data_IF_037428158517
#
_entry.id   IF_037428158517
#
_cell.length_a   1.000
_cell.length_b   1.000
_cell.length_c   1.000
_cell.angle_alpha   90.00
_cell.angle_beta   90.00
_cell.angle_gamma   90.00
#
_symmetry.space_group_name_H-M   'P 1'
#
loop_
_entity.id
_entity.type
_entity.pdbx_description
1 polymer ?
#
# COMPACT_ATOMS: atom_id res chain seq x y z
N UNK A 1 7.23 13.83 -3.89
CA UNK A 1 5.95 12.72 -4.39
C UNK A 1 5.89 11.64 -3.46
N UNK A 2 4.71 11.18 -2.79
CA UNK A 2 3.87 10.74 -2.45
C UNK A 2 3.23 9.64 -2.77
N UNK A 3 3.17 8.05 -2.51
CA UNK A 3 3.22 7.24 -3.31
C UNK A 3 2.55 5.98 -2.42
N UNK A 4 1.39 5.22 -2.24
CA UNK A 4 1.26 3.90 -1.64
C UNK A 4 1.33 2.73 -2.47
N UNK A 5 1.98 1.38 -2.11
CA UNK A 5 1.76 0.43 -3.06
C UNK A 5 0.64 -0.28 -2.35
N UNK A 6 -0.04 -0.25 -2.43
CA UNK A 6 -1.53 -1.16 -2.41
C UNK A 6 -1.70 -2.70 -2.52
N UNK A 7 -2.65 -3.66 -1.93
CA UNK A 7 -3.06 -4.78 -2.13
C UNK A 7 -3.17 -5.69 -1.22
N UNK A 8 -3.42 -6.76 -1.52
CA UNK A 8 -3.74 -7.94 -0.30
C UNK A 8 -2.37 -8.29 -0.08
N UNK A 9 -2.80 -9.00 1.12
CA UNK A 9 -1.14 -10.08 1.42
C UNK A 9 -0.75 -10.77 0.60
N UNK A 10 0.16 -11.31 0.32
CA UNK A 10 1.30 -11.69 -0.72
C UNK A 10 1.02 -11.33 -2.17
N UNK A 11 0.64 -10.02 -2.26
CA UNK A 11 0.61 -9.28 -3.62
C UNK A 11 1.87 -8.96 -3.95
N UNK A 12 2.63 -8.59 -2.93
CA UNK A 12 4.21 -7.68 -3.08
C UNK A 12 4.16 -6.74 -2.30
N UNK A 13 3.67 -6.04 -1.93
CA UNK A 13 4.02 -4.43 -1.14
C UNK A 13 5.51 -4.01 -0.95
N UNK A 14 5.62 -4.66 -0.37
CA UNK A 14 6.60 -4.32 0.58
C UNK A 14 8.03 -4.60 -0.49
N UNK A 15 7.97 -5.55 -1.40
CA UNK A 15 9.03 -5.62 -1.68
C UNK A 15 8.99 -4.35 -2.81
N UNK A 16 7.56 -4.42 -3.90
CA UNK A 16 7.66 -3.17 -4.72
C UNK A 16 8.19 -2.12 -4.32
N UNK A 17 7.35 -1.49 -3.18
CA UNK A 17 7.41 -0.35 -2.84
C UNK A 17 9.01 0.12 -2.30
N UNK A 18 10.07 -1.18 -1.48
CA UNK A 18 11.35 -1.00 -1.52
C UNK A 18 12.18 -0.64 -2.91
N UNK A 19 11.75 -1.53 -3.97
CA UNK A 19 12.33 -1.38 -5.43
C UNK A 19 12.03 0.04 -5.98
N UNK A 20 10.78 0.48 -5.57
CA UNK A 20 10.59 1.30 -6.47
C UNK A 20 10.80 2.91 -5.60
N UNK A 21 11.14 3.08 -4.00
CA UNK A 21 11.72 3.70 -3.52
C UNK A 21 13.30 3.98 -3.76
N UNK A 22 13.46 2.65 -3.68
CA UNK A 22 15.24 2.55 -4.53
C UNK A 22 15.54 3.18 -6.31
N UNK A 23 14.71 3.22 -6.94
CA UNK A 23 14.36 3.53 -8.11
C UNK A 23 14.44 5.05 -8.39
N UNK A 24 13.33 5.72 -7.45
CA UNK A 24 12.86 6.86 -7.75
C UNK A 24 13.99 7.84 -6.69
N UNK A 25 14.92 7.07 -6.11
CA UNK A 25 15.79 7.65 -4.83
C UNK A 25 15.36 8.32 -3.58
N UNK A 26 14.28 7.51 -3.26
CA UNK A 26 12.90 7.88 -2.14
C UNK A 26 13.05 7.42 -0.84
N UNK A 27 12.21 7.68 0.03
CA UNK A 27 12.12 6.85 1.15
C UNK A 27 11.64 5.68 1.36
N UNK A 28 11.65 4.58 1.95
CA UNK A 28 10.70 3.51 2.14
C UNK A 28 10.14 3.46 3.43
N UNK A 29 8.61 3.19 3.20
CA UNK A 29 8.27 2.97 4.81
C UNK A 29 7.29 1.37 4.41
N UNK A 30 7.04 0.83 6.27
CA UNK A 30 5.50 -0.01 6.22
C UNK A 30 4.99 0.46 7.20
N UNK A 31 3.80 0.34 6.34
CA UNK A 31 2.81 0.98 6.86
C UNK A 31 2.38 -0.05 8.53
N UNK A 32 2.66 -1.12 8.30
CA UNK A 32 2.46 -2.25 9.75
C UNK A 32 2.81 -1.67 10.93
N UNK A 33 4.79 -0.83 10.45
CA UNK A 33 5.11 -0.47 11.14
C UNK A 33 4.62 0.90 12.41
N UNK A 34 3.64 1.32 11.37
CA UNK A 34 2.56 2.49 12.18
C UNK A 34 1.16 2.09 13.02
N UNK A 35 1.44 0.53 13.27
CA UNK A 35 0.19 0.08 14.07
C UNK A 35 0.97 0.41 15.47
N UNK A 36 -0.43 0.90 16.51
CA UNK A 36 -0.08 1.27 17.97
C UNK A 36 -0.31 -0.08 18.24
N UNK A 37 -0.20 -0.26 19.86
CA UNK A 37 0.34 -1.29 20.85
C UNK A 37 -1.05 -2.56 20.72
N UNK A 38 -2.50 -1.39 21.26
CA UNK A 38 -3.48 -2.12 21.18
C UNK A 38 -3.82 -2.96 19.93
N UNK A 39 -3.48 -2.18 18.72
CA UNK A 39 -4.11 -2.84 17.20
C UNK A 39 -2.94 -3.94 16.96
N UNK A 40 -1.64 -4.01 17.59
CA UNK A 40 -0.39 -5.46 17.42
C UNK A 40 -1.15 -6.47 18.08
N UNK A 41 -1.67 -6.11 19.53
CA UNK A 41 -2.05 -6.64 20.68
C UNK A 41 -3.04 -7.39 19.89
N UNK A 42 -4.00 -7.22 19.32
CA UNK A 42 -5.08 -7.48 18.40
C UNK A 42 -4.87 -8.49 17.71
N UNK A 43 -4.03 -7.77 16.50
CA UNK A 43 -2.79 -8.68 15.32
C UNK A 43 -2.55 -9.96 16.07
N UNK A 44 -1.76 -10.08 17.00
CA UNK A 44 -1.29 -10.94 17.71
C UNK A 44 -1.74 -11.98 17.71
N UNK A 45 -3.20 -11.78 18.94
CA UNK A 45 -4.41 -12.94 19.48
C UNK A 45 -5.31 -13.25 17.86
N UNK A 46 -4.90 -12.91 17.36
CA UNK A 46 -5.96 -13.35 15.68
C UNK A 46 -7.12 -12.63 15.84
N UNK A 47 -7.53 -11.60 16.40
CA UNK A 47 -8.39 -10.70 16.39
C UNK A 47 -8.40 -9.61 15.34
N UNK A 48 -9.42 -9.93 13.86
CA UNK A 48 -9.61 -8.59 13.24
C UNK A 48 -9.28 -7.24 13.61
N UNK A 49 -8.94 -6.36 12.88
CA UNK A 49 -9.24 -4.93 13.25
C UNK A 49 -10.08 -4.66 12.44
N UNK A 50 -11.40 -3.74 13.58
CA UNK A 50 -12.42 -2.83 12.87
C UNK A 50 -11.94 -2.16 12.23
N UNK A 51 -13.22 -1.16 11.37
CA UNK A 51 -12.40 0.31 10.77
C UNK A 51 -12.47 1.62 12.09
N UNK A 52 -13.06 1.13 12.39
CA UNK A 52 -12.90 2.13 14.24
C UNK A 52 -11.37 1.76 14.37
N UNK A 53 -10.84 0.79 14.68
CA UNK A 53 -9.20 0.20 15.31
C UNK A 53 -8.13 0.81 13.85
N UNK A 54 -8.92 0.61 13.01
CA UNK A 54 -7.89 1.06 11.54
C UNK A 54 -7.84 2.74 11.29
N UNK A 55 -9.06 3.48 11.35
CA UNK A 55 -8.96 4.72 11.48
C UNK A 55 -7.61 5.33 11.65
N UNK A 56 -7.39 5.82 13.13
CA UNK A 56 -6.47 6.06 13.98
C UNK A 56 -4.89 5.81 13.48
N UNK A 57 -4.87 4.53 12.78
CA UNK A 57 -2.95 3.82 11.71
C UNK A 57 -3.06 4.40 10.33
N UNK A 58 -4.28 4.64 9.66
CA UNK A 58 -5.00 4.98 8.46
C UNK A 58 -4.42 6.80 8.70
N UNK A 59 -4.87 7.22 9.26
CA UNK A 59 -3.93 8.82 9.86
C UNK A 59 -3.00 9.34 10.14
N UNK A 60 -2.11 8.17 10.61
CA UNK A 60 -0.02 7.64 10.98
C UNK A 60 0.19 7.49 9.72
N UNK A 61 -0.35 6.88 8.33
CA UNK A 61 0.00 6.66 7.51
C UNK A 61 0.11 7.64 6.74
N UNK A 62 -0.91 8.51 6.43
CA UNK A 62 -1.22 9.90 5.93
C UNK A 62 -0.27 10.90 6.61
N UNK A 63 -0.19 11.09 7.70
CA UNK A 63 1.01 11.90 8.82
C UNK A 63 2.73 11.40 8.11
N UNK A 64 2.78 10.60 8.16
CA UNK A 64 4.10 9.91 7.83
C UNK A 64 4.71 10.17 6.57
N UNK A 65 3.92 11.00 5.28
CA UNK A 65 3.86 11.44 4.17
C UNK A 65 4.93 12.97 4.52
N UNK A 66 3.92 13.55 5.51
CA UNK A 66 4.60 15.17 5.72
C UNK A 66 5.79 14.91 6.33
N UNK A 67 6.06 13.75 7.90
CA UNK A 67 7.15 13.91 8.21
C UNK A 67 8.95 13.37 7.44
N UNK A 68 7.96 12.14 6.44
CA UNK A 68 9.36 11.80 6.05
C UNK A 68 10.30 12.45 4.49
N UNK A 69 8.65 13.53 4.21
CA UNK A 69 9.25 14.21 2.83
C UNK A 69 10.04 15.33 2.45
N UNK A 70 10.76 15.44 3.75
CA UNK A 70 11.60 16.86 3.17
C UNK A 70 12.42 16.63 2.67
N UNK A 71 13.11 14.87 2.39
CA UNK A 71 14.19 14.49 2.05
C UNK A 71 13.42 14.06 0.09
N UNK A 72 12.87 13.92 -0.37
CA UNK A 72 12.30 13.33 -1.45
C UNK A 72 11.07 12.41 -1.96
N UNK A 73 10.89 11.62 -2.73
CA UNK A 73 9.70 10.56 -2.84
C UNK A 73 9.87 9.92 -1.41
N UNK A 74 8.39 9.80 -1.07
CA UNK A 74 8.17 8.74 0.17
C UNK A 74 7.35 7.82 -0.78
N UNK A 75 7.45 6.39 -0.70
CA UNK A 75 6.83 5.51 -0.97
C UNK A 75 6.56 4.77 0.11
N UNK A 76 5.24 4.15 0.61
CA UNK A 76 4.76 2.83 1.60
C UNK A 76 4.00 2.10 1.10
N UNK A 77 4.44 0.81 1.29
CA UNK A 77 3.74 -0.20 1.77
C UNK A 77 2.36 0.09 2.89
N UNK A 78 1.07 -0.54 2.11
CA UNK A 78 0.23 -0.61 2.74
C UNK A 78 -1.53 -0.94 2.27
N UNK A 79 -1.87 -2.05 2.98
CA UNK A 79 -2.97 -3.02 2.50
C UNK A 79 -4.00 -1.87 1.69
N UNK A 80 -4.21 -0.58 1.95
CA UNK A 80 -5.68 0.63 1.58
C UNK A 80 -6.73 -0.41 1.34
N UNK A 81 -7.06 -1.29 1.13
CA UNK A 81 -8.12 -2.06 0.08
C UNK A 81 -9.29 -1.30 -0.13
N UNK A 82 -9.70 -0.66 0.61
CA UNK A 82 -11.18 -0.10 0.91
C UNK A 82 -11.02 1.14 0.29
N UNK A 83 -12.04 2.01 -0.88
CA UNK A 83 -11.56 3.29 -0.82
C UNK A 83 -11.64 4.76 0.25
N UNK A 84 -12.69 4.19 1.40
CA UNK A 84 -12.67 4.74 2.43
C UNK A 84 -11.28 4.87 2.90
N UNK A 85 -10.48 3.77 2.98
CA UNK A 85 -9.23 3.89 3.92
C UNK A 85 -7.89 4.71 2.88
N UNK A 86 -8.42 4.83 2.12
CA UNK A 86 -7.46 5.50 1.37
C UNK A 86 -7.71 7.18 1.43
N UNK A 87 -8.72 7.26 1.70
CA UNK A 87 -9.57 8.80 1.80
C UNK A 87 -9.12 9.33 3.27
N UNK A 88 -8.85 8.37 4.52
CA UNK A 88 -8.44 8.65 5.40
C UNK A 88 -6.87 9.24 5.31
N UNK A 89 -6.27 8.06 4.53
CA UNK A 89 -4.47 8.18 4.51
C UNK A 89 -4.68 9.73 3.44
N UNK A 90 -5.49 10.27 2.79
CA UNK A 90 -5.57 11.55 1.76
C UNK A 90 -5.97 12.36 2.58
N UNK A 91 -7.00 12.02 3.96
CA UNK A 91 -6.84 13.59 4.64
C UNK A 91 -6.05 14.40 5.64
N UNK A 92 -4.88 13.04 5.58
CA UNK A 92 -3.55 13.41 6.87
C UNK A 92 -2.79 14.30 5.97
N UNK A 93 -2.15 13.82 4.23
CA UNK A 93 -1.48 13.92 3.85
C UNK A 93 -1.65 15.31 3.13
N UNK A 94 -0.71 16.15 3.11
CA UNK A 94 -0.47 17.83 3.02
C UNK A 94 -0.46 18.02 1.24
N UNK A 95 0.20 16.47 0.68
CA UNK A 95 0.37 16.27 -0.88
C UNK A 95 -0.66 15.01 -1.49
N UNK A 96 -1.02 15.54 -2.60
CA UNK A 96 -1.73 14.70 -3.53
C UNK A 96 -1.02 13.33 -3.17
N UNK A 97 -1.40 12.19 -3.18
CA UNK A 97 -0.64 10.57 -3.30
C UNK A 97 -1.60 9.71 -4.20
N UNK A 98 -0.22 9.24 -4.96
CA UNK A 98 -0.88 8.46 -5.73
C UNK A 98 -0.75 6.69 -5.34
N UNK A 99 -1.81 5.93 -5.35
CA UNK A 99 -1.70 4.84 -5.48
C UNK A 99 -1.45 4.04 -6.70
N UNK A 100 -0.33 2.91 -6.36
CA UNK A 100 -0.20 1.88 -7.05
C UNK A 100 -0.59 0.65 -6.32
N UNK A 101 -2.29 0.27 -6.82
CA UNK A 101 -2.76 -1.11 -7.21
C UNK A 101 -2.08 -1.88 -7.43
N UNK A 102 -1.68 -3.47 -6.54
CA UNK A 102 -1.09 -4.48 -7.22
C UNK A 102 -2.39 -5.73 -7.50
N UNK A 103 -2.23 -6.17 -8.38
CA UNK A 103 -3.52 -7.36 -8.77
C UNK A 103 -2.18 -8.54 -8.66
N UNK A 104 -3.24 -9.45 -8.82
CA UNK A 104 -2.79 -10.70 -8.73
C UNK A 104 -4.04 -11.57 -8.68
N UNK A 105 -3.83 -12.85 -9.75
CA UNK A 105 -4.80 -13.51 -9.48
C UNK A 105 -4.74 -14.16 -8.16
N UNK A 106 -6.19 -14.71 -7.59
CA UNK A 106 -6.52 -15.77 -6.16
C UNK A 106 -5.58 -16.90 -5.79
N UNK A 107 -5.27 -18.24 -7.07
CA UNK A 107 -4.32 -18.68 -7.16
C UNK A 107 -2.77 -18.61 -6.83
N UNK A 108 -2.35 -17.80 -7.59
CA UNK A 108 -0.98 -17.39 -7.18
C UNK A 108 -0.83 -16.57 -6.08
N UNK A 109 -1.87 -15.88 -5.53
CA UNK A 109 -1.85 -15.14 -4.04
C UNK A 109 -1.59 -16.49 -3.05
N UNK A 110 -2.19 -17.69 -3.18
CA UNK A 110 -2.25 -18.41 -2.16
C UNK A 110 -1.47 -19.30 -2.49
N UNK A 111 -0.46 -19.53 -3.45
CA UNK A 111 0.55 -20.32 -3.67
C UNK A 111 1.90 -19.87 -2.76
N UNK A 112 2.10 -18.08 -3.22
CA UNK A 112 2.94 -17.07 -2.07
C UNK A 112 2.52 -17.07 -0.87
N UNK A 113 1.65 -17.45 -0.53
CA UNK A 113 1.60 -16.71 0.84
C UNK A 113 2.00 -18.37 1.77
N UNK A 114 1.16 -19.75 1.13
CA UNK A 114 1.64 -20.93 1.52
C UNK A 114 3.32 -21.15 1.46
N UNK A 115 3.83 -20.79 0.80
CA UNK A 115 5.73 -20.47 0.34
C UNK A 115 6.00 -19.17 1.46
N UNK A 116 5.01 -18.65 2.05
CA UNK A 116 5.97 -18.04 3.48
C UNK A 116 6.24 -18.70 4.59
N UNK A 117 7.33 -18.61 4.89
CA UNK A 117 7.65 -19.54 6.06
C UNK A 117 8.01 -18.23 7.56
N UNK A 118 7.52 -17.13 7.41
CA UNK A 118 7.99 -16.25 8.56
C UNK A 118 7.04 -15.92 9.30
N UNK A 119 5.48 -15.59 7.73
CA UNK A 119 4.18 -15.12 8.63
C UNK A 119 3.14 -15.99 8.06
N UNK A 120 2.77 -17.05 9.08
CA UNK A 120 1.50 -17.43 8.42
C UNK A 120 0.50 -16.95 9.23
N UNK A 121 0.03 -16.34 7.87
CA UNK A 121 -1.26 -15.70 7.55
C UNK A 121 -2.16 -16.83 6.88
N UNK A 122 -3.56 -17.21 7.66
CA UNK A 122 -4.48 -18.29 7.25
C UNK A 122 -5.19 -17.91 6.12
N UNK A 123 -5.09 -18.71 5.18
CA UNK A 123 -5.73 -18.65 3.98
C UNK A 123 -7.31 -17.98 3.67
N UNK A 124 -8.16 -18.10 5.42
CA UNK A 124 -9.22 -17.51 5.46
C UNK A 124 -9.00 -16.66 5.77
N UNK A 125 -7.94 -15.77 5.84
CA UNK A 125 -7.46 -14.12 6.14
C UNK A 125 -7.62 -13.38 4.67
N UNK A 126 -6.97 -14.38 3.84
CA UNK A 126 -6.61 -13.82 2.11
C UNK A 126 -8.46 -13.98 1.34
N UNK A 127 -8.77 -14.86 1.79
CA UNK A 127 -10.58 -14.61 1.36
C UNK A 127 -11.13 -13.43 1.82
N UNK A 128 -11.12 -13.37 2.74
CA UNK A 128 -11.79 -11.63 3.73
C UNK A 128 -11.03 -10.20 2.71
N UNK A 129 -9.85 -9.80 2.72
CA UNK A 129 -9.41 -9.28 2.21
C UNK A 129 -9.36 -8.98 0.77
N UNK A 130 -9.23 -9.68 -0.10
CA UNK A 130 -10.48 -10.33 -1.39
C UNK A 130 -11.61 -9.44 -1.36
N UNK A 131 -12.52 -10.18 -0.79
CA UNK A 131 -13.84 -9.62 0.06
C UNK A 131 -13.83 -7.88 -0.17
N UNK A 132 -12.32 -7.85 0.87
CA UNK A 132 -12.72 -6.41 1.24
C UNK A 132 -12.04 -5.18 -0.31
N UNK A 133 -11.54 -6.20 -1.05
CA UNK A 133 -10.48 -5.03 -1.79
C UNK A 133 -11.65 -4.34 -2.80
N UNK A 134 -11.47 -3.05 -2.26
CA UNK A 134 -12.65 -2.36 -3.43
C UNK A 134 -11.46 -1.42 -4.72
N UNK A 135 -11.50 -1.83 -6.08
CA UNK A 135 -10.71 -1.50 -6.78
C UNK A 135 -10.61 -0.06 -7.33
N UNK A 136 -9.29 0.78 -7.12
CA UNK A 136 -9.25 2.22 -7.87
C UNK A 136 -10.31 2.54 -8.72
N UNK A 137 -10.79 3.67 -8.33
CA UNK A 137 -12.08 4.28 -8.75
C UNK A 137 -11.28 5.29 -10.10
N UNK A 138 -12.23 6.24 -11.03
CA UNK A 138 -11.89 6.79 -11.74
C UNK A 138 -10.94 8.31 -11.64
N UNK A 139 -11.73 8.40 -10.63
CA UNK A 139 -11.48 10.05 -9.89
C UNK A 139 -9.84 9.46 -8.92
N UNK A 140 -9.33 8.53 -8.56
CA UNK A 140 -8.16 8.20 -7.68
C UNK A 140 -7.12 8.24 -8.54
N UNK A 141 -5.93 9.16 -8.19
CA UNK A 141 -5.25 9.35 -8.97
C UNK A 141 -4.15 8.04 -8.75
N UNK A 142 -4.07 7.45 -9.70
CA UNK A 142 -3.36 6.37 -9.29
C UNK A 142 -3.31 5.00 -10.63
N UNK A 143 -2.60 3.99 -10.61
CA UNK A 143 -2.57 2.70 -11.67
C UNK A 143 -2.74 1.47 -10.62
N UNK A 144 -3.42 0.41 -11.45
CA UNK A 144 -3.33 -1.07 -11.34
C UNK A 144 -2.22 -1.39 -11.96
N UNK A 145 -1.21 -2.31 -11.34
CA UNK A 145 -0.54 -2.95 -11.91
C UNK A 145 -0.22 -4.80 -12.29
N UNK A 146 -0.64 -5.56 -12.35
CA UNK A 146 -0.07 -6.96 -12.51
C UNK A 146 1.21 -7.69 -11.66
N UNK A 147 1.07 -7.93 -11.07
CA UNK A 147 2.27 -8.58 -10.18
C UNK A 147 2.88 -9.91 -10.69
N UNK A 148 2.00 -10.48 -11.83
CA UNK A 148 2.76 -11.33 -12.75
C UNK A 148 3.67 -11.63 -12.90
N UNK A 149 4.48 -10.51 -13.56
CA UNK A 149 5.84 -10.21 -14.06
C UNK A 149 7.07 -9.95 -12.99
N UNK A 150 7.99 -9.53 -12.97
CA UNK A 150 9.32 -9.29 -12.46
C UNK A 150 8.77 -8.54 -11.55
N UNK A 151 9.86 -7.94 -10.17
CA UNK A 151 9.87 -6.59 -9.47
C UNK A 151 9.54 -5.22 -10.53
N UNK A 152 11.09 -5.27 -11.18
CA UNK A 152 11.68 -4.38 -12.01
C UNK A 152 10.83 -4.05 -13.35
N UNK A 153 10.03 -5.34 -13.91
CA UNK A 153 8.71 -4.97 -14.65
C UNK A 153 7.62 -3.87 -14.04
N UNK A 154 7.52 -4.30 -12.88
CA UNK A 154 6.16 -4.06 -11.83
C UNK A 154 6.72 -2.77 -11.69
N UNK A 155 8.00 -2.33 -11.70
CA UNK A 155 8.49 -0.75 -10.91
C UNK A 155 8.26 0.29 -11.82
N UNK A 156 8.87 -0.15 -13.57
CA UNK A 156 8.91 -0.16 -14.43
C UNK A 156 7.95 0.84 -14.70
N UNK A 157 6.28 -0.27 -14.75
CA UNK A 157 4.74 0.19 -15.25
C UNK A 157 4.74 1.50 -14.15
N UNK A 158 4.75 1.19 -12.99
CA UNK A 158 4.40 2.00 -11.74
C UNK A 158 5.18 3.75 -12.20
N UNK A 159 6.28 3.54 -12.48
CA UNK A 159 6.83 5.16 -12.64
C UNK A 159 6.64 5.48 -14.18
N UNK A 160 6.15 4.39 -15.52
CA UNK A 160 5.23 5.28 -16.39
C UNK A 160 4.40 5.74 -16.17
N UNK A 161 3.54 5.54 -15.45
CA UNK A 161 2.14 5.88 -14.57
C UNK A 161 2.20 7.20 -13.93
N UNK A 162 3.65 7.65 -13.61
CA UNK A 162 3.54 8.81 -12.58
C UNK A 162 3.70 9.84 -13.36
N UNK A 163 3.27 11.02 -13.25
CA UNK A 163 3.21 12.44 -13.81
C UNK A 163 5.34 12.35 -13.88
N UNK A 164 5.10 13.08 -15.31
CA UNK A 164 5.79 13.50 -15.15
C UNK A 164 6.83 14.68 -14.80
N UNK A 165 8.09 14.43 -13.73
CA UNK A 165 8.12 15.62 -13.17
C UNK A 165 8.09 16.71 -13.56
N UNK A 166 7.17 18.05 -13.33
CA UNK A 166 7.43 19.16 -13.75
C UNK A 166 5.96 19.70 -14.33
N UNK A 167 5.03 18.62 -14.09
CA UNK A 167 3.28 19.53 -14.78
C UNK A 167 2.61 19.13 -12.99
N UNK A 168 2.63 20.30 -11.60
CA UNK A 168 1.94 20.66 -11.36
C UNK A 168 1.15 21.56 -11.88
N UNK A 169 0.60 21.60 -12.49
CA UNK A 169 -0.35 23.21 -12.74
C UNK A 169 -0.95 23.37 -11.66
N UNK A 170 -0.92 24.35 -10.48
CA UNK A 170 -1.83 24.83 -9.93
C UNK A 170 -3.20 25.41 -10.47
N UNK A 171 -4.26 24.95 -10.11
CA UNK A 171 -5.30 25.86 -10.86
C UNK A 171 -6.06 26.06 -9.32
#
# INVERSE_FOLDING_TARGET
MRIVVMGVSGAGKSTVALALAARLGGVYLDADDLHDDAARAKMAAGVPLTDEDRAPWLGRVGLAFTTAGEAGPVVIACSALRRRYRDLIRAEATEPIFFAALELDEATLARRMAARTDHFMPVALLASQLDTLEPLEADEWGVTVSTRDSVTEVVARIVEALPAQGTIEST
#
